data_IF_853674346699
#
_entry.id   IF_853674346699
#
_cell.length_a   1.000
_cell.length_b   1.000
_cell.length_c   1.000
_cell.angle_alpha   90.00
_cell.angle_beta   90.00
_cell.angle_gamma   90.00
#
_symmetry.space_group_name_H-M   'P 1'
#
loop_
_entity.id
_entity.type
_entity.pdbx_description
1 polymer ?
#
# COMPACT_ATOMS: atom_id res chain seq x y z
N UNK A 1 -68.04 33.62 2.11
CA UNK A 1 -68.68 33.42 1.26
C UNK A 1 -68.40 32.74 0.07
N UNK A 2 -68.23 31.20 -0.17
CA UNK A 2 -67.53 30.46 -1.07
C UNK A 2 -67.89 30.58 -2.65
N UNK A 3 -66.56 31.38 -3.08
CA UNK A 3 -66.22 30.58 -4.91
C UNK A 3 -65.83 29.73 -4.56
N UNK A 4 -66.35 28.30 -5.55
CA UNK A 4 -65.78 27.11 -5.90
C UNK A 4 -65.09 27.52 -7.00
N UNK A 5 -63.71 27.42 -7.88
CA UNK A 5 -63.47 27.63 -9.21
C UNK A 5 -62.42 26.17 -9.59
N UNK A 6 -63.02 25.35 -10.32
CA UNK A 6 -62.80 24.25 -10.54
C UNK A 6 -61.10 24.12 -11.40
N UNK A 7 -60.38 23.04 -11.45
CA UNK A 7 -58.99 22.79 -11.85
C UNK A 7 -59.07 22.53 -13.26
N UNK A 8 -57.71 23.06 -13.83
CA UNK A 8 -57.80 23.19 -14.76
C UNK A 8 -56.87 21.49 -15.68
N UNK A 9 -57.20 20.78 -16.33
CA UNK A 9 -57.41 19.59 -17.17
C UNK A 9 -55.22 19.77 -17.97
N UNK A 10 -54.87 18.76 -17.71
CA UNK A 10 -53.72 18.98 -17.93
C UNK A 10 -54.04 17.63 -19.04
N UNK A 11 -53.56 18.61 -20.43
CA UNK A 11 -53.77 17.67 -22.03
C UNK A 11 -52.60 16.85 -21.76
N UNK A 12 -52.42 15.51 -22.62
CA UNK A 12 -51.36 14.71 -22.27
C UNK A 12 -51.03 14.43 -23.80
N UNK A 13 -50.01 14.68 -24.49
CA UNK A 13 -49.59 14.66 -25.46
C UNK A 13 -49.01 13.76 -25.61
N UNK A 14 -49.75 12.13 -26.42
CA UNK A 14 -48.63 10.49 -26.89
C UNK A 14 -48.08 11.20 -27.87
N UNK A 15 -46.94 11.01 -28.22
CA UNK A 15 -45.67 10.62 -29.32
C UNK A 15 -46.43 9.78 -30.33
N UNK A 16 -46.67 9.95 -31.63
CA UNK A 16 -47.40 8.68 -32.55
C UNK A 16 -46.06 7.73 -32.83
N UNK A 17 -46.65 6.59 -32.73
CA UNK A 17 -46.45 5.64 -33.70
C UNK A 17 -45.84 5.38 -34.75
N UNK A 18 -44.40 5.62 -35.41
CA UNK A 18 -44.02 5.62 -36.76
C UNK A 18 -43.89 4.05 -37.21
N UNK A 19 -44.21 3.68 -38.13
CA UNK A 19 -44.54 2.50 -39.52
C UNK A 19 -43.44 2.04 -39.57
N UNK A 20 -42.29 0.70 -39.77
CA UNK A 20 -41.86 0.95 -40.17
C UNK A 20 -41.37 0.28 -41.90
N UNK A 21 -40.33 1.43 -42.20
CA UNK A 21 -40.38 0.69 -43.79
C UNK A 21 -39.41 -0.45 -44.31
N UNK A 22 -39.61 -1.10 -45.15
CA UNK A 22 -38.73 -2.84 -45.76
C UNK A 22 -37.87 -2.34 -46.01
N UNK A 23 -36.43 -2.65 -45.83
CA UNK A 23 -35.30 -2.58 -46.32
C UNK A 23 -35.01 -4.01 -46.90
N UNK A 24 -34.74 -3.95 -48.45
CA UNK A 24 -34.01 -4.90 -49.35
C UNK A 24 -33.12 -5.52 -48.97
N UNK A 25 -32.66 -6.88 -48.92
CA UNK A 25 -31.34 -7.66 -48.62
C UNK A 25 -30.23 -7.50 -49.22
N UNK A 26 -29.46 -6.85 -49.04
CA UNK A 26 -27.83 -6.23 -50.12
C UNK A 26 -26.88 -7.64 -50.06
N UNK A 27 -26.58 -8.28 -50.71
CA UNK A 27 -25.89 -9.50 -51.39
C UNK A 27 -24.61 -9.05 -50.26
N UNK A 28 -24.07 -9.80 -49.84
CA UNK A 28 -22.92 -10.24 -49.12
C UNK A 28 -21.23 -10.50 -50.48
N UNK A 29 -21.12 -9.72 -51.01
CA UNK A 29 -19.83 -10.22 -51.87
C UNK A 29 -18.50 -10.21 -50.91
N UNK A 30 -18.34 -12.03 -50.65
CA UNK A 30 -17.14 -12.18 -50.50
C UNK A 30 -15.84 -12.01 -50.89
N UNK A 31 -15.21 -11.10 -49.69
CA UNK A 31 -13.63 -11.00 -49.79
C UNK A 31 -13.03 -11.84 -49.21
N UNK A 32 -12.21 -12.76 -49.41
CA UNK A 32 -11.07 -13.56 -49.48
C UNK A 32 -9.77 -12.78 -49.12
N UNK A 33 -9.90 -13.02 -47.55
CA UNK A 33 -8.66 -12.57 -46.81
C UNK A 33 -7.64 -13.54 -46.76
N UNK A 34 -6.23 -13.19 -46.88
CA UNK A 34 -5.22 -13.98 -47.58
C UNK A 34 -4.13 -14.59 -46.17
N UNK A 35 -4.02 -15.59 -46.05
CA UNK A 35 -3.36 -16.07 -44.63
C UNK A 35 -2.19 -15.60 -44.42
N UNK A 36 -2.01 -14.44 -43.57
CA UNK A 36 -0.41 -14.06 -42.90
C UNK A 36 -0.11 -15.90 -42.65
N UNK A 37 1.21 -16.37 -42.69
CA UNK A 37 1.45 -17.74 -42.11
C UNK A 37 2.47 -17.43 -40.99
N UNK A 38 1.83 -17.94 -40.14
CA UNK A 38 1.98 -18.70 -38.90
C UNK A 38 3.28 -19.78 -38.95
N UNK A 39 4.50 -18.96 -38.82
CA UNK A 39 5.68 -20.23 -38.84
C UNK A 39 5.62 -20.96 -37.28
N UNK A 40 5.21 -21.84 -37.34
CA UNK A 40 4.56 -23.19 -35.93
C UNK A 40 6.15 -23.59 -35.80
N UNK A 41 6.89 -22.97 -34.69
CA UNK A 41 8.13 -23.51 -34.17
C UNK A 41 7.92 -24.66 -33.57
N UNK A 42 7.75 -25.59 -33.85
CA UNK A 42 8.04 -27.49 -33.04
C UNK A 42 8.46 -27.47 -31.73
N UNK A 43 7.90 -27.29 -30.70
CA UNK A 43 8.43 -28.16 -29.41
C UNK A 43 8.50 -29.51 -29.39
N UNK A 44 9.98 -29.63 -29.62
CA UNK A 44 9.89 -31.42 -29.27
C UNK A 44 9.96 -31.67 -27.91
N UNK A 45 9.00 -32.14 -27.05
CA UNK A 45 9.06 -32.91 -25.82
C UNK A 45 9.58 -34.04 -26.06
N UNK A 46 10.51 -34.96 -25.40
CA UNK A 46 11.16 -36.07 -24.97
C UNK A 46 12.13 -36.12 -24.52
N UNK A 47 12.78 -36.41 -22.99
CA UNK A 47 13.24 -37.70 -22.24
C UNK A 47 13.44 -37.65 -20.83
N UNK A 48 12.39 -37.18 -20.26
CA UNK A 48 13.05 -37.24 -18.43
C UNK A 48 13.42 -38.43 -18.24
N UNK A 49 14.54 -38.69 -17.80
CA UNK A 49 15.34 -39.47 -17.19
C UNK A 49 14.72 -40.29 -15.41
N UNK A 50 14.46 -41.31 -15.33
CA UNK A 50 13.94 -41.49 -14.25
C UNK A 50 15.19 -41.87 -13.42
N UNK A 51 14.97 -40.88 -12.02
CA UNK A 51 15.54 -41.39 -11.35
C UNK A 51 14.81 -41.68 -9.97
N UNK A 52 14.97 -43.00 -9.83
CA UNK A 52 14.86 -43.44 -8.45
C UNK A 52 14.04 -43.17 -6.77
N UNK A 53 12.88 -43.83 -6.89
CA UNK A 53 12.42 -43.46 -5.08
C UNK A 53 13.15 -44.02 -4.30
N UNK A 54 13.39 -42.59 -2.83
CA UNK A 54 14.15 -42.97 -1.68
C UNK A 54 12.90 -42.98 -0.82
N UNK A 55 12.11 -44.55 0.16
CA UNK A 55 11.85 -44.68 0.88
C UNK A 55 12.22 -43.95 2.07
N UNK A 56 10.73 -43.10 2.69
CA UNK A 56 11.17 -42.53 4.01
C UNK A 56 10.50 -43.92 4.91
N UNK A 57 11.53 -43.79 6.37
CA UNK A 57 11.35 -44.78 6.88
C UNK A 57 10.44 -44.35 8.47
N UNK A 58 9.80 -45.29 8.66
CA UNK A 58 8.92 -44.77 9.50
C UNK A 58 9.49 -44.79 11.05
N UNK A 59 9.99 -43.74 11.87
CA UNK A 59 10.08 -44.45 13.44
C UNK A 59 8.18 -43.69 14.10
N UNK A 60 8.50 -45.04 15.05
CA UNK A 60 7.10 -45.37 15.53
C UNK A 60 7.37 -44.04 17.21
N UNK A 61 5.96 -44.13 17.61
CA UNK A 61 6.20 -43.34 18.95
C UNK A 61 6.63 -44.39 20.16
N UNK A 62 7.31 -43.33 21.29
CA UNK A 62 7.03 -44.22 22.63
C UNK A 62 6.97 -43.09 23.68
N UNK A 63 5.61 -42.62 24.36
CA UNK A 63 5.18 -42.65 25.62
C UNK A 63 5.57 -41.90 26.49
N UNK A 64 4.57 -41.28 27.31
CA UNK A 64 4.56 -41.36 28.45
C UNK A 64 5.15 -40.14 29.73
N UNK A 65 5.08 -38.88 30.34
CA UNK A 65 4.90 -39.18 31.51
C UNK A 65 4.23 -37.83 31.92
N UNK A 66 3.13 -36.97 32.32
CA UNK A 66 3.33 -35.94 33.54
C UNK A 66 3.49 -36.21 34.62
N UNK A 67 4.59 -35.30 35.16
CA UNK A 67 4.75 -34.92 36.94
C UNK A 67 4.14 -33.11 36.62
N UNK A 68 3.33 -33.08 37.73
CA UNK A 68 3.51 -31.66 38.15
C UNK A 68 4.42 -31.19 39.31
N UNK A 69 4.72 -30.17 39.15
CA UNK A 69 5.17 -29.48 40.21
C UNK A 69 4.76 -28.03 40.53
N UNK A 70 3.94 -28.40 41.51
CA UNK A 70 3.45 -27.10 42.20
C UNK A 70 4.27 -26.52 42.91
N UNK A 71 4.12 -24.72 42.36
CA UNK A 71 4.66 -23.81 43.81
C UNK A 71 3.67 -22.83 43.63
N UNK A 72 2.85 -22.86 44.93
CA UNK A 72 2.23 -22.09 45.80
C UNK A 72 2.89 -20.50 45.76
N UNK A 73 2.46 -19.69 45.60
CA UNK A 73 2.78 -18.30 45.90
C UNK A 73 1.34 -17.83 46.15
N UNK A 74 0.84 -17.02 47.36
CA UNK A 74 -0.57 -16.60 47.59
C UNK A 74 -0.30 -15.44 47.51
N UNK A 75 -1.72 -14.23 47.13
CA UNK A 75 -1.72 -12.48 46.79
C UNK A 75 -1.73 -11.78 48.04
N UNK A 76 -0.93 -11.15 47.91
CA UNK A 76 -0.77 -10.43 48.97
C UNK A 76 -2.10 -9.41 48.59
N UNK A 77 -3.18 -9.05 49.88
CA UNK A 77 -4.05 -7.85 50.07
C UNK A 77 -3.62 -6.43 50.39
N UNK A 78 -3.48 -5.53 49.88
CA UNK A 78 -3.16 -3.95 50.08
C UNK A 78 -4.36 -3.64 51.21
N UNK A 79 -3.76 -3.46 52.50
CA UNK A 79 -4.95 -2.73 53.09
C UNK A 79 -4.89 -1.29 53.15
N UNK A 80 -6.20 -0.70 53.03
CA UNK A 80 -6.59 0.84 53.22
C UNK A 80 -6.03 0.90 54.68
N UNK A 81 -5.05 2.28 54.71
CA UNK A 81 -5.37 3.10 55.83
C UNK A 81 -5.03 4.47 55.31
N UNK A 82 -6.11 5.29 56.20
CA UNK A 82 -6.48 6.95 55.84
C UNK A 82 -5.18 8.10 55.91
N UNK A 83 -5.83 8.93 55.22
CA UNK A 83 -4.70 9.74 55.29
C UNK A 83 -5.08 10.76 55.91
N UNK A 84 -3.90 11.25 57.04
CA UNK A 84 -3.55 12.15 57.82
C UNK A 84 -2.86 13.22 57.04
N UNK A 85 -3.47 14.65 57.17
CA UNK A 85 -2.82 15.84 56.98
C UNK A 85 -1.86 16.12 57.17
N UNK A 86 -0.46 16.44 56.70
CA UNK A 86 0.61 16.76 56.86
C UNK A 86 0.36 18.74 56.24
N UNK A 87 0.92 19.60 56.97
CA UNK A 87 0.66 20.80 56.38
C UNK A 87 1.66 21.25 55.02
N UNK A 88 1.17 22.11 53.97
CA UNK A 88 2.01 23.10 53.78
C UNK A 88 3.09 23.47 53.99
N UNK A 89 4.36 23.03 53.67
CA UNK A 89 5.45 23.77 53.37
C UNK A 89 5.69 23.86 52.15
N UNK A 90 5.89 25.16 51.34
CA UNK A 90 6.46 25.64 50.04
C UNK A 90 7.69 25.47 49.95
N UNK A 91 8.28 24.19 49.68
CA UNK A 91 9.31 24.57 49.03
C UNK A 91 9.91 24.71 47.51
N UNK A 92 9.84 25.61 47.62
CA UNK A 92 10.46 26.21 46.41
C UNK A 92 10.97 25.29 45.18
N UNK A 93 10.75 24.56 44.74
CA UNK A 93 11.27 23.47 43.52
C UNK A 93 12.14 24.59 42.81
N UNK A 94 13.62 24.85 42.85
CA UNK A 94 14.69 24.83 41.88
C UNK A 94 14.16 24.31 40.30
N UNK A 95 13.48 24.86 39.99
CA UNK A 95 13.30 24.40 38.26
C UNK A 95 14.53 24.23 37.86
N UNK A 96 14.96 23.02 37.98
CA UNK A 96 16.36 22.46 37.27
C UNK A 96 15.96 22.59 35.91
N UNK A 97 16.58 23.52 34.95
CA UNK A 97 16.38 23.39 33.85
C UNK A 97 16.74 22.48 33.24
N UNK A 98 16.00 20.86 32.67
CA UNK A 98 16.43 20.34 31.80
C UNK A 98 16.81 20.51 30.46
N UNK A 99 18.38 20.60 30.63
CA UNK A 99 19.29 20.78 29.69
C UNK A 99 18.67 19.38 29.02
N UNK A 100 18.04 19.20 28.18
CA UNK A 100 17.88 18.25 27.13
C UNK A 100 19.94 18.05 26.45
N UNK A 101 20.27 16.71 27.04
CA UNK A 101 21.25 16.74 26.63
C UNK A 101 22.12 16.69 25.24
N UNK A 102 22.12 18.13 24.89
CA UNK A 102 23.16 18.52 23.30
C UNK A 102 23.67 17.58 23.00
N UNK A 103 23.44 16.06 22.22
CA UNK A 103 24.90 15.96 21.64
C UNK A 103 25.36 16.53 20.58
N UNK A 104 26.31 16.80 20.98
CA UNK A 104 26.84 17.64 20.30
C UNK A 104 27.64 16.52 19.03
N UNK A 105 27.73 17.30 18.21
CA UNK A 105 27.86 16.00 16.63
C UNK A 105 29.14 15.14 16.92
N UNK A 106 29.97 15.88 17.93
CA UNK A 106 31.23 14.90 18.04
C UNK A 106 31.07 13.70 18.75
N UNK A 107 29.96 13.71 19.38
CA UNK A 107 29.58 12.40 19.76
C UNK A 107 29.02 11.59 19.05
N UNK A 108 28.42 11.59 18.21
CA UNK A 108 28.43 10.58 17.10
C UNK A 108 28.66 10.25 16.03
N UNK A 109 29.87 11.32 15.77
CA UNK A 109 30.99 10.68 15.06
C UNK A 109 31.90 10.45 15.92
N UNK A 110 31.92 9.13 16.83
CA UNK A 110 32.67 8.47 17.30
C UNK A 110 33.76 7.64 16.16
N UNK A 111 34.65 8.65 16.17
CA UNK A 111 36.31 8.25 15.37
C UNK A 111 37.39 9.32 15.17
N UNK A 112 37.76 8.72 16.18
CA UNK A 112 39.38 9.89 16.25
C UNK A 112 39.34 11.56 15.64
N UNK A 113 39.22 12.04 17.11
CA UNK A 113 38.76 13.74 16.97
C UNK A 113 40.15 14.55 16.67
N UNK A 114 40.74 14.02 15.75
CA UNK A 114 41.62 14.52 14.99
C UNK A 114 41.79 14.60 13.49
N UNK A 115 40.70 13.50 12.77
CA UNK A 115 40.32 13.95 11.31
C UNK A 115 39.38 15.18 11.27
N UNK A 116 39.59 15.82 9.83
CA UNK A 116 39.09 16.83 9.08
C UNK A 116 37.74 16.40 9.01
N UNK A 117 36.71 16.82 9.97
CA UNK A 117 35.21 16.50 9.48
C UNK A 117 34.36 17.41 8.58
N UNK A 118 34.16 16.64 7.53
CA UNK A 118 33.40 17.13 6.45
C UNK A 118 32.33 18.09 6.77
N UNK A 119 32.72 19.76 6.89
CA UNK A 119 31.54 20.68 6.90
C UNK A 119 30.19 20.42 6.25
N UNK A 120 29.80 19.68 5.16
CA UNK A 120 28.48 19.32 4.81
C UNK A 120 27.92 18.23 5.58
N UNK A 121 28.64 17.77 6.29
CA UNK A 121 28.21 16.53 6.98
C UNK A 121 27.64 17.33 8.55
N UNK A 122 29.00 17.58 8.89
CA UNK A 122 28.77 18.56 10.15
C UNK A 122 27.04 19.07 9.95
N UNK A 123 26.89 20.01 8.54
CA UNK A 123 25.81 21.12 8.95
C UNK A 123 24.60 20.28 8.92
N UNK A 124 24.34 18.98 8.06
CA UNK A 124 23.51 17.78 7.71
C UNK A 124 23.26 17.32 8.94
N UNK A 125 24.10 16.80 10.15
CA UNK A 125 23.50 16.46 11.19
C UNK A 125 23.55 17.36 11.76
N UNK A 126 23.43 18.71 12.53
CA UNK A 126 23.03 19.97 13.12
C UNK A 126 21.30 19.94 12.41
N UNK A 127 20.99 19.49 11.13
CA UNK A 127 19.78 20.05 10.39
C UNK A 127 18.97 18.91 10.84
N UNK A 128 19.31 17.93 11.06
CA UNK A 128 18.13 16.62 11.53
C UNK A 128 18.58 16.58 13.19
N UNK A 129 18.78 17.53 13.96
CA UNK A 129 18.89 17.30 15.13
C UNK A 129 18.48 18.64 15.62
N UNK A 130 18.45 19.90 14.95
CA UNK A 130 18.61 21.52 15.77
C UNK A 130 17.09 21.10 14.87
N UNK A 131 15.91 20.94 15.26
CA UNK A 131 14.66 21.43 14.32
C UNK A 131 14.32 23.18 14.66
N UNK A 132 14.68 23.79 15.61
CA UNK A 132 14.91 25.07 16.02
C UNK A 132 15.68 25.72 15.39
N UNK A 133 16.48 25.78 14.51
CA UNK A 133 17.23 26.58 13.61
C UNK A 133 16.66 27.76 13.28
N UNK A 134 17.43 29.43 13.48
CA UNK A 134 16.94 30.30 13.22
C UNK A 134 17.41 30.97 11.95
N UNK A 135 18.56 30.09 11.24
CA UNK A 135 19.27 30.51 10.22
C UNK A 135 18.82 30.40 9.02
N UNK A 136 17.41 28.94 9.21
CA UNK A 136 16.72 28.40 7.47
C UNK A 136 17.56 27.42 6.95
N UNK A 137 18.73 27.19 7.34
CA UNK A 137 20.10 26.37 6.72
C UNK A 137 19.19 25.09 7.02
N UNK A 138 18.64 24.50 8.30
CA UNK A 138 17.71 22.96 8.31
C UNK A 138 16.75 22.73 7.00
N UNK A 139 15.86 24.22 7.08
CA UNK A 139 14.78 24.15 6.43
C UNK A 139 15.10 23.51 4.86
N UNK A 140 15.94 24.80 4.69
CA UNK A 140 16.59 24.34 3.18
C UNK A 140 16.85 22.85 2.81
N UNK A 141 17.93 22.10 3.77
CA UNK A 141 18.70 21.21 3.31
C UNK A 141 17.65 19.85 3.04
N UNK A 142 16.36 20.06 4.19
CA UNK A 142 15.74 19.06 3.66
C UNK A 142 14.68 19.46 3.21
N UNK A 143 14.11 20.33 2.47
CA UNK A 143 13.51 21.01 1.31
C UNK A 143 14.30 20.38 0.18
N UNK A 144 15.57 21.26 -0.02
CA UNK A 144 16.31 19.85 -1.42
C UNK A 144 16.46 18.86 -1.07
N UNK A 145 16.55 18.09 0.03
CA UNK A 145 15.84 16.67 -0.07
C UNK A 145 15.11 15.90 -0.83
N UNK A 146 13.70 17.13 -0.31
CA UNK A 146 12.46 16.30 -0.72
C UNK A 146 12.29 16.84 -2.14
N UNK A 147 12.88 17.79 -2.71
CA UNK A 147 12.94 18.44 -4.34
C UNK A 147 13.78 17.36 -5.13
N UNK A 148 15.04 16.74 -4.34
CA UNK A 148 15.89 15.74 -4.82
C UNK A 148 15.11 14.20 -5.14
N UNK A 149 14.45 14.09 -3.59
CA UNK A 149 13.49 12.48 -3.87
C UNK A 149 12.60 12.77 -4.57
N UNK A 150 11.78 13.71 -4.77
CA UNK A 150 11.35 13.83 -5.78
C UNK A 150 11.17 14.05 -7.51
N UNK A 151 12.38 14.66 -7.38
CA UNK A 151 12.21 14.89 -9.19
C UNK A 151 12.76 13.38 -9.82
N UNK A 152 12.73 11.86 -9.33
CA UNK A 152 13.20 11.08 -10.17
C UNK A 152 11.83 10.69 -10.54
N UNK A 153 10.46 10.73 -11.45
CA UNK A 153 9.80 10.19 -12.29
C UNK A 153 9.59 8.71 -11.55
N UNK A 154 8.15 8.74 -11.15
CA UNK A 154 8.28 6.91 -10.86
C UNK A 154 8.53 6.37 -9.26
N UNK A 155 9.21 7.26 -9.03
CA UNK A 155 10.07 7.00 -7.67
C UNK A 155 9.56 7.52 -6.26
N UNK A 156 8.99 6.82 -5.44
CA UNK A 156 8.59 7.63 -3.85
C UNK A 156 9.90 7.06 -2.82
N UNK A 157 10.55 7.82 -2.70
CA UNK A 157 11.90 7.86 -1.74
C UNK A 157 11.63 8.79 -0.58
N UNK A 158 11.98 8.54 0.17
CA UNK A 158 11.92 8.82 1.95
C UNK A 158 13.23 8.60 2.22
N UNK A 159 13.68 9.71 3.00
CA UNK A 159 15.22 9.60 3.35
C UNK A 159 14.62 9.61 5.44
N UNK A 160 15.73 8.72 6.15
CA UNK A 160 15.15 8.57 7.48
C UNK A 160 16.87 8.90 8.19
N UNK A 161 16.59 9.93 8.85
CA UNK A 161 18.16 10.10 9.58
C UNK A 161 18.22 9.61 10.87
N UNK A 162 19.10 8.59 11.64
CA UNK A 162 19.48 8.10 12.57
C UNK A 162 20.36 9.10 13.09
N UNK A 163 20.55 10.12 13.96
CA UNK A 163 21.48 10.33 14.29
C UNK A 163 22.84 9.97 15.73
N UNK A 164 22.43 8.46 16.03
CA UNK A 164 23.13 8.06 16.70
C UNK A 164 23.97 7.29 16.33
N UNK A 165 23.92 6.61 15.02
CA UNK A 165 24.63 6.00 14.26
C UNK A 165 25.30 7.22 12.73
N UNK A 166 25.01 8.53 12.78
CA UNK A 166 24.81 9.24 11.87
C UNK A 166 24.65 8.71 10.23
N UNK A 167 23.52 7.78 10.34
CA UNK A 167 23.57 7.29 8.96
C UNK A 167 21.77 7.72 7.97
N UNK A 168 21.71 8.33 7.05
CA UNK A 168 20.77 8.42 6.41
C UNK A 168 20.17 7.37 6.09
N UNK A 169 18.88 6.61 6.13
CA UNK A 169 18.20 6.00 5.54
C UNK A 169 17.73 6.41 4.91
N UNK A 170 17.86 5.65 3.31
CA UNK A 170 17.00 5.90 1.98
C UNK A 170 15.73 4.65 1.62
N UNK A 171 15.03 5.16 2.21
CA UNK A 171 13.42 3.63 1.76
C UNK A 171 12.56 4.48 0.33
N UNK A 172 12.00 3.52 -0.01
CA UNK A 172 10.86 3.78 -1.12
C UNK A 172 11.53 2.76 -1.91
N UNK A 173 10.75 3.25 -3.38
CA UNK A 173 10.90 2.39 -4.68
C UNK A 173 11.58 3.19 -6.08
N UNK A 174 12.25 2.47 -6.89
CA UNK A 174 13.00 3.08 -7.52
C UNK A 174 12.12 2.40 -8.95
N UNK A 175 11.94 3.35 -9.65
CA UNK A 175 11.97 2.85 -11.34
C UNK A 175 12.83 1.44 -12.24
N UNK A 176 13.33 1.91 -12.11
CA UNK A 176 15.05 1.38 -12.74
C UNK A 176 16.23 1.15 -11.65
N UNK A 177 16.80 0.07 -12.00
CA UNK A 177 18.25 -0.08 -10.94
C UNK A 177 19.22 1.10 -11.56
N UNK A 178 19.19 1.29 -12.84
CA UNK A 178 20.42 2.22 -13.34
C UNK A 178 19.96 3.38 -12.13
N UNK A 179 19.10 4.05 -11.64
CA UNK A 179 18.45 5.23 -10.99
C UNK A 179 19.32 5.01 -9.89
N UNK A 180 19.45 3.86 -9.21
CA UNK A 180 20.16 3.55 -7.72
C UNK A 180 21.43 4.62 -7.35
N UNK A 181 22.30 3.78 -8.15
CA UNK A 181 23.59 4.69 -8.11
C UNK A 181 23.42 6.49 -8.10
N UNK A 182 23.10 6.63 -9.39
CA UNK A 182 22.75 8.65 -9.10
C UNK A 182 22.20 8.98 -8.01
N UNK A 183 20.84 8.00 -7.49
CA UNK A 183 20.19 8.83 -6.62
C UNK A 183 21.09 8.80 -5.23
N UNK A 184 21.73 7.90 -5.02
CA UNK A 184 22.76 7.58 -4.24
C UNK A 184 23.89 8.74 -3.80
N UNK A 185 24.54 8.70 -5.53
CA UNK A 185 25.65 9.41 -4.92
C UNK A 185 25.10 11.13 -5.37
N UNK A 186 23.85 11.99 -5.76
CA UNK A 186 23.38 13.04 -5.24
C UNK A 186 23.43 13.38 -4.08
N UNK A 187 22.78 12.08 -3.11
CA UNK A 187 22.12 12.45 -1.74
C UNK A 187 24.03 12.32 -1.18
N UNK A 188 24.48 11.61 -1.44
CA UNK A 188 25.69 11.87 -0.76
C UNK A 188 26.50 13.26 -1.02
N UNK A 189 26.10 14.00 -1.96
CA UNK A 189 27.28 15.18 -2.37
C UNK A 189 26.33 16.02 -1.08
N UNK A 190 25.25 15.77 -0.98
CA UNK A 190 24.20 16.88 0.13
C UNK A 190 24.84 16.72 1.47
N UNK A 191 24.81 15.39 1.59
CA UNK A 191 25.38 14.94 3.31
C UNK A 191 26.57 15.12 3.57
N UNK A 192 27.58 15.21 2.31
CA UNK A 192 28.84 15.09 2.96
C UNK A 192 29.39 13.74 3.16
N UNK A 193 30.52 14.11 3.01
CA UNK A 193 31.77 11.99 3.01
C UNK A 193 31.38 11.13 4.84
N UNK A 194 30.93 12.17 5.65
CA UNK A 194 31.15 11.43 7.32
C UNK A 194 29.61 10.74 7.77
N UNK A 195 28.67 11.42 6.63
CA UNK A 195 27.20 10.67 7.21
C UNK A 195 26.79 9.42 6.00
N UNK A 196 26.90 8.23 6.94
CA UNK A 196 26.94 7.16 5.83
C UNK A 196 25.71 6.81 5.16
N UNK A 197 25.17 6.16 4.54
CA UNK A 197 23.87 6.80 3.49
C UNK A 197 23.60 4.82 3.67
N UNK A 198 22.41 4.48 4.20
CA UNK A 198 21.82 2.94 4.00
C UNK A 198 20.91 2.82 3.03
N UNK A 199 21.43 2.24 2.13
CA UNK A 199 20.20 1.78 0.97
C UNK A 199 18.73 0.81 1.07
N UNK A 200 17.84 1.04 1.12
CA UNK A 200 16.72 0.16 1.57
C UNK A 200 15.61 0.42 0.28
N UNK A 201 16.02 0.95 -0.93
CA UNK A 201 14.99 1.36 -1.89
C UNK A 201 15.05 -0.46 -2.95
N UNK A 202 13.75 -0.31 -3.19
CA UNK A 202 13.62 -1.62 -4.07
C UNK A 202 13.09 -1.25 -5.27
N UNK A 203 13.06 -2.11 -6.08
CA UNK A 203 12.52 -1.87 -7.50
C UNK A 203 11.74 -2.11 -7.96
N UNK A 204 10.84 -1.02 -8.43
CA UNK A 204 9.33 -1.52 -8.88
C UNK A 204 9.38 -1.08 -10.32
N UNK A 205 9.41 -1.68 -11.02
CA UNK A 205 9.59 -1.48 -12.97
C UNK A 205 8.17 -0.80 -12.99
N UNK A 206 7.79 -0.26 -14.18
CA UNK A 206 7.03 -0.08 -14.74
C UNK A 206 6.42 -1.61 -15.73
N UNK A 207 5.13 -2.06 -15.51
CA UNK A 207 4.02 -0.87 -15.40
C UNK A 207 3.64 -0.83 -13.71
N UNK A 208 4.16 -1.57 -12.76
CA UNK A 208 3.62 -1.09 -11.21
C UNK A 208 3.71 0.36 -10.93
N UNK A 209 4.88 0.77 -10.96
CA UNK A 209 5.09 2.28 -11.01
C UNK A 209 3.93 3.29 -11.21
N UNK A 210 3.60 3.12 -12.54
CA UNK A 210 2.54 3.93 -13.49
C UNK A 210 1.06 3.81 -12.93
N UNK A 211 1.02 2.72 -12.06
CA UNK A 211 -1.02 2.08 -11.01
C UNK A 211 -0.16 2.83 -9.91
N UNK A 212 1.04 2.84 -9.23
CA UNK A 212 1.26 3.67 -7.95
C UNK A 212 1.04 5.09 -8.59
N UNK A 213 1.54 5.47 -9.24
CA UNK A 213 1.45 7.22 -9.17
C UNK A 213 -0.34 7.58 -9.80
N UNK A 214 -1.43 6.54 -10.56
CA UNK A 214 -2.42 6.64 -11.09
C UNK A 214 -3.06 6.22 -9.59
N UNK A 215 -3.11 5.62 -8.74
CA UNK A 215 -3.45 5.41 -7.19
C UNK A 215 -3.26 6.76 -6.72
N UNK A 216 -2.35 6.98 -6.47
CA UNK A 216 -1.96 7.99 -5.63
C UNK A 216 -3.09 9.63 -6.31
N UNK A 217 -3.29 9.74 -7.26
CA UNK A 217 -4.31 10.78 -8.03
C UNK A 217 -5.47 10.22 -8.10
N UNK A 218 -5.77 9.33 -7.72
CA UNK A 218 -7.96 8.94 -7.75
C UNK A 218 -8.50 9.77 -6.70
N UNK A 219 -7.53 10.87 -6.61
CA UNK A 219 -8.23 12.14 -5.48
C UNK A 219 -8.58 11.18 -3.83
N UNK A 220 -8.26 9.97 -3.46
CA UNK A 220 -8.46 9.72 -1.71
C UNK A 220 -7.02 9.73 -1.45
N UNK A 221 -7.16 10.36 -0.08
CA UNK A 221 -5.96 9.97 0.56
C UNK A 221 -5.44 8.48 1.02
N UNK A 222 -3.92 8.52 1.83
CA UNK A 222 -3.59 7.32 1.98
C UNK A 222 -3.79 6.64 3.29
N UNK A 223 -4.30 5.68 3.41
CA UNK A 223 -5.11 5.35 5.23
C UNK A 223 -3.73 6.00 6.14
N UNK A 224 -4.44 6.46 6.58
CA UNK A 224 -3.35 6.37 8.51
C UNK A 224 -3.12 4.96 8.84
N UNK A 225 -4.18 3.96 9.03
CA UNK A 225 -4.05 2.50 9.40
C UNK A 225 -2.47 1.92 8.58
N UNK A 226 -1.88 2.78 7.58
CA UNK A 226 -1.29 2.48 6.90
C UNK A 226 0.33 2.45 7.50
N UNK A 227 -0.13 3.71 8.00
CA UNK A 227 1.35 4.46 8.92
C UNK A 227 1.51 4.27 10.17
N UNK A 228 0.38 3.30 10.98
CA UNK A 228 0.23 3.00 12.57
C UNK A 228 0.31 1.66 12.29
N UNK A 229 0.00 1.15 11.51
CA UNK A 229 -0.12 -0.76 11.51
C UNK A 229 0.59 -1.01 12.01
N UNK A 230 1.69 -1.70 12.63
CA UNK A 230 2.07 -3.12 12.20
C UNK A 230 1.91 -3.91 11.24
N UNK A 231 0.68 -4.55 11.54
CA UNK A 231 0.27 -5.83 10.60
C UNK A 231 -0.54 -5.09 9.34
N UNK A 232 -0.21 -3.83 8.66
CA UNK A 232 -0.12 -3.38 7.23
C UNK A 232 1.21 -3.09 7.08
N UNK A 233 2.00 -2.48 7.98
CA UNK A 233 3.49 -2.04 7.10
C UNK A 233 4.15 -3.37 7.66
N UNK A 234 5.14 -3.32 6.68
CA UNK A 234 6.65 -4.24 6.88
C UNK A 234 7.02 -3.52 7.81
N UNK A 235 8.72 -4.64 8.33
CA UNK A 235 9.20 -4.37 9.56
C UNK A 235 9.88 -2.73 9.22
N UNK A 236 10.44 -2.24 8.20
CA UNK A 236 10.62 -0.70 7.70
C UNK A 236 9.70 0.12 7.27
N UNK A 237 9.14 0.09 8.17
CA UNK A 237 7.45 1.01 7.39
C UNK A 237 7.22 1.27 5.82
N UNK A 238 6.96 0.10 5.46
CA UNK A 238 6.84 0.16 4.23
C UNK A 238 5.51 -0.73 3.74
N UNK A 239 4.91 -0.59 2.70
CA UNK A 239 3.59 -1.66 2.68
C UNK A 239 4.20 -3.08 2.63
N UNK A 240 3.36 -3.76 3.45
CA UNK A 240 3.33 -4.96 4.20
C UNK A 240 3.70 -6.19 1.93
N UNK A 241 5.07 -6.35 2.90
CA UNK A 241 5.20 -7.14 1.37
C UNK A 241 3.98 -8.91 1.70
N UNK A 242 4.06 -9.24 0.04
CA UNK A 242 3.09 -10.53 0.75
C UNK A 242 3.69 -11.37 -0.60
N UNK A 243 4.36 -12.58 -0.25
CA UNK A 243 5.45 -13.48 -1.01
C UNK A 243 4.41 -14.29 -1.16
N UNK A 244 4.43 -15.17 -2.55
CA UNK A 244 3.88 -16.09 -2.97
C UNK A 244 4.54 -17.06 -3.89
N UNK A 245 4.68 -18.28 -3.90
CA UNK A 245 5.52 -19.25 -4.92
C UNK A 245 4.32 -19.71 -5.86
N UNK A 246 5.04 -20.12 -7.24
CA UNK A 246 4.17 -20.64 -8.47
C UNK A 246 3.33 -21.47 -7.82
N UNK A 247 2.26 -21.43 -8.44
CA UNK A 247 1.39 -22.83 -7.86
C UNK A 247 0.49 -22.35 -7.03
N UNK A 248 0.58 -21.34 -6.07
CA UNK A 248 0.25 -21.08 -4.41
C UNK A 248 -0.93 -20.04 -4.96
N UNK A 249 -2.41 -20.18 -4.16
CA UNK A 249 -3.45 -19.52 -4.23
C UNK A 249 -2.60 -18.45 -4.09
N UNK A 250 -2.60 -17.01 -4.16
CA UNK A 250 -3.45 -15.52 -3.80
C UNK A 250 -4.54 -15.85 -3.09
N UNK A 251 -4.65 -15.30 -1.51
CA UNK A 251 -5.48 -14.47 -1.00
C UNK A 251 -4.30 -13.73 0.30
N UNK A 252 -5.45 -12.40 0.81
CA UNK A 252 -5.23 -11.76 1.84
C UNK A 252 -5.95 -11.55 2.69
N UNK A 253 -5.68 -10.79 3.85
CA UNK A 253 -6.78 -10.59 4.97
C UNK A 253 -6.54 -8.36 4.38
N UNK A 254 -7.50 -8.11 5.33
CA UNK A 254 -7.78 -6.61 5.05
C UNK A 254 -8.79 -6.68 6.37
N UNK A 255 -8.70 -4.93 6.59
CA UNK A 255 -9.06 -3.95 7.78
C UNK A 255 -9.75 -3.13 6.67
N UNK A 256 -11.30 -3.19 7.26
CA UNK A 256 -11.95 -2.33 6.85
C UNK A 256 -11.75 -0.90 7.82
N UNK A 257 -11.71 0.33 6.81
CA UNK A 257 -11.45 1.66 7.65
C UNK A 257 -12.38 1.87 9.18
N UNK A 258 -12.17 3.33 9.64
CA UNK A 258 -13.04 3.40 10.80
C UNK A 258 -14.60 3.82 10.68
N UNK A 259 -14.50 3.63 9.45
CA UNK A 259 -16.11 3.65 9.18
C UNK A 259 -17.17 3.14 8.29
N UNK A 260 -17.70 2.84 8.16
CA UNK A 260 -19.04 2.38 7.04
C UNK A 260 -18.44 2.40 5.73
N UNK A 261 -18.00 1.18 4.96
CA UNK A 261 -17.51 1.87 3.46
C UNK A 261 -17.36 0.60 2.43
N UNK A 262 -17.45 1.22 1.11
CA UNK A 262 -17.69 0.51 0.59
C UNK A 262 -16.35 0.15 -0.41
N UNK A 263 -15.72 -1.42 -0.54
CA UNK A 263 -14.72 -1.93 -0.81
C UNK A 263 -14.42 -2.34 -2.53
N UNK A 264 -13.10 -1.34 -2.81
CA UNK A 264 -13.05 -2.07 -3.92
C UNK A 264 -11.26 -2.57 -3.66
N UNK A 265 -11.31 -3.64 -3.83
CA UNK A 265 -9.97 -4.27 -4.41
C UNK A 265 -9.43 -4.82 -5.91
N UNK A 266 -8.31 -4.15 -6.43
CA UNK A 266 -7.51 -4.16 -7.08
C UNK A 266 -6.14 -4.72 -7.37
N UNK A 267 -6.06 -5.38 -7.91
CA UNK A 267 -4.69 -6.07 -8.47
C UNK A 267 -3.90 -5.72 -10.05
N UNK A 268 -2.81 -5.28 -9.71
CA UNK A 268 -1.99 -4.47 -10.36
C UNK A 268 -1.03 -5.53 -10.94
N UNK A 269 -0.83 -6.09 -12.13
CA UNK A 269 -0.45 -7.64 -12.56
C UNK A 269 0.87 -6.20 -12.83
N UNK A 270 2.55 -7.54 -13.49
CA UNK A 270 3.16 -7.61 -13.77
C UNK A 270 2.68 -7.00 -15.62
N UNK A 271 1.72 -7.00 -16.35
CA UNK A 271 1.60 -6.66 -17.68
C UNK A 271 0.73 -5.07 -17.60
N UNK A 272 0.30 -4.57 -16.70
CA UNK A 272 -0.16 -3.10 -16.50
C UNK A 272 -1.74 -3.33 -17.09
N UNK A 273 -2.00 -4.32 -16.64
CA UNK A 273 -3.71 -4.30 -16.37
C UNK A 273 -4.17 -4.50 -14.69
N UNK A 274 -5.10 -4.61 -14.66
CA UNK A 274 -6.00 -4.41 -13.35
C UNK A 274 -6.77 -5.61 -13.52
N UNK A 275 -7.32 -6.27 -12.45
CA UNK A 275 -7.89 -7.18 -12.03
C UNK A 275 -8.67 -7.20 -11.05
N UNK A 276 -10.17 -7.09 -10.90
CA UNK A 276 -11.12 -6.89 -9.62
C UNK A 276 -11.13 -7.98 -9.24
N UNK A 277 -10.66 -7.69 -7.93
CA UNK A 277 -10.87 -9.04 -6.50
C UNK A 277 -11.81 -8.69 -5.96
N UNK A 278 -12.46 -7.19 -6.02
CA UNK A 278 -14.07 -7.34 -5.35
C UNK A 278 -14.51 -6.05 -5.22
N UNK A 279 -15.73 -5.46 -6.19
CA UNK A 279 -16.41 -6.43 -6.09
C UNK A 279 -16.07 -7.14 -7.54
N UNK A 280 -17.06 -8.36 -7.82
CA UNK A 280 -17.45 -9.24 -9.21
C UNK A 280 -18.32 -9.56 -9.03
N UNK A 281 -18.49 -10.80 -10.23
CA UNK A 281 -19.69 -11.56 -10.78
C UNK A 281 -19.93 -12.77 -9.56
N UNK A 282 -18.56 -13.12 -8.29
CA UNK A 282 -18.84 -13.74 -7.35
C UNK A 282 -19.37 -13.18 -6.27
N UNK A 283 -18.45 -11.67 -6.23
CA UNK A 283 -18.71 -10.85 -4.67
C UNK A 283 -19.20 -9.55 -4.77
N UNK A 284 -20.46 -9.61 -4.50
CA UNK A 284 -21.12 -8.56 -4.46
C UNK A 284 -20.35 -7.29 -4.03
N UNK A 285 -20.74 -5.80 -4.50
CA UNK A 285 -20.44 -4.85 -3.99
C UNK A 285 -20.80 -4.61 -2.14
N UNK A 286 -21.04 -4.79 -1.25
CA UNK A 286 -21.41 -4.50 0.12
C UNK A 286 -20.52 -3.44 1.07
N UNK A 287 -21.64 -3.23 1.54
CA UNK A 287 -21.32 -1.75 3.04
C UNK A 287 -20.58 -3.04 4.10
N UNK A 288 -19.51 -2.54 4.21
CA UNK A 288 -18.79 -3.27 5.30
C UNK A 288 -18.64 -1.80 6.11
N UNK A 289 -19.03 -2.96 7.84
CA UNK A 289 -18.86 -2.26 9.06
C UNK A 289 -17.38 -1.93 8.94
N UNK A 290 -17.37 -0.79 10.22
CA UNK A 290 -15.78 0.03 10.56
C UNK A 290 -15.19 -1.58 10.98
N UNK A 291 -13.89 -1.50 10.57
CA UNK A 291 -12.58 -2.26 11.43
C UNK A 291 -13.14 -3.57 11.36
N UNK A 292 -14.12 -4.43 10.48
CA UNK A 292 -14.61 -5.86 9.85
C UNK A 292 -12.90 -6.01 9.37
N UNK A 293 -12.92 -7.38 9.98
CA UNK A 293 -11.88 -8.26 9.41
C UNK A 293 -12.61 -8.58 7.27
N UNK A 294 -11.96 -8.37 6.42
CA UNK A 294 -12.57 -9.21 5.13
C UNK A 294 -11.33 -9.69 4.88
N UNK A 295 -11.43 -10.57 4.12
CA UNK A 295 -10.47 -11.85 2.93
C UNK A 295 -10.70 -11.03 1.73
N UNK A 296 -9.67 -11.63 0.86
CA UNK A 296 -9.77 -11.11 -0.50
C UNK A 296 -8.95 -12.47 -1.13
N UNK A 297 -9.99 -12.91 -1.93
CA UNK A 297 -8.98 -14.35 -2.53
C UNK A 297 -9.64 -15.44 -1.94
N UNK A 298 -9.73 -16.33 -2.56
CA UNK A 298 -9.86 -18.03 -2.14
C UNK A 298 -8.85 -18.41 -1.91
N UNK A 299 -9.12 -18.96 -0.03
CA UNK A 299 -7.77 -19.78 -0.04
C UNK A 299 -8.06 -21.47 -0.15
N UNK A 300 -8.89 -21.61 -0.38
CA UNK A 300 -9.89 -23.36 -0.64
C UNK A 300 -10.93 -22.86 -2.04
N UNK A 301 -11.12 -23.98 -2.17
CA UNK A 301 -12.39 -24.17 -3.09
C UNK A 301 -13.73 -23.46 -2.57
N UNK A 302 -14.09 -23.71 -1.25
CA UNK A 302 -14.97 -23.49 -0.83
C UNK A 302 -14.83 -22.08 0.29
N UNK A 303 -13.83 -21.17 0.26
CA UNK A 303 -13.82 -19.78 0.16
C UNK A 303 -14.10 -18.80 -0.69
N UNK A 304 -15.08 -17.93 -0.03
CA UNK A 304 -15.74 -16.66 -0.82
C UNK A 304 -14.66 -15.75 -1.65
N UNK A 305 -14.85 -15.90 -3.02
CA UNK A 305 -13.56 -15.16 -3.33
C UNK A 305 -13.15 -15.79 -5.31
N UNK A 306 -12.47 -14.84 -5.67
CA UNK A 306 -11.79 -15.63 -6.58
C UNK A 306 -10.65 -16.53 -6.34
N UNK A 307 -10.66 -17.84 -7.00
CA UNK A 307 -9.45 -18.92 -6.94
C UNK A 307 -8.28 -17.76 -7.56
N UNK A 308 -7.16 -17.31 -7.37
CA UNK A 308 -5.94 -16.80 -8.44
C UNK A 308 -4.92 -17.71 -8.16
N UNK A 309 -5.20 -18.66 -8.70
CA UNK A 309 -3.03 -19.49 -8.85
C UNK A 309 -2.00 -18.42 -9.20
N UNK A 310 -0.81 -17.90 -8.40
CA UNK A 310 0.01 -17.67 -8.90
C UNK A 310 0.43 -18.55 -9.95
N UNK A 311 1.33 -17.72 -10.99
CA UNK A 311 1.83 -18.38 -12.45
C UNK A 311 2.60 -17.16 -12.90
N UNK A 312 3.44 -17.78 -13.74
CA UNK A 312 4.31 -16.63 -14.70
C UNK A 312 3.79 -15.56 -15.47
N UNK A 313 4.06 -14.63 -15.98
CA UNK A 313 5.53 -13.67 -15.50
C UNK A 313 5.47 -13.21 -13.67
N UNK A 314 6.34 -14.35 -13.25
CA UNK A 314 6.58 -13.41 -11.83
C UNK A 314 7.67 -12.21 -11.82
N UNK A 315 7.00 -11.90 -10.68
CA UNK A 315 7.79 -10.33 -10.83
C UNK A 315 6.72 -9.48 -9.27
N UNK A 316 7.40 -8.20 -9.23
CA UNK A 316 6.62 -7.35 -8.42
C UNK A 316 5.06 -6.64 -8.78
N UNK A 317 3.98 -6.70 -8.04
CA UNK A 317 2.60 -6.84 -8.37
C UNK A 317 2.12 -6.23 -7.46
N UNK A 318 1.15 -5.42 -7.66
CA UNK A 318 0.55 -4.51 -6.83
C UNK A 318 -0.90 -4.98 -6.14
N UNK A 319 -1.22 -5.08 -4.71
CA UNK A 319 -2.99 -5.25 -4.52
C UNK A 319 -3.56 -4.04 -3.54
N UNK A 320 -4.40 -3.30 -4.11
CA UNK A 320 -4.87 -2.24 -3.76
C UNK A 320 -6.45 -2.13 -3.41
N UNK A 321 -6.59 -1.83 -1.71
CA UNK A 321 -7.84 -1.35 -1.58
C UNK A 321 -8.52 -0.07 -1.67
N UNK A 322 -9.42 0.42 -2.66
CA UNK A 322 -10.55 1.85 -2.26
C UNK A 322 -11.57 1.86 -1.34
N UNK A 323 -11.16 2.21 -0.09
CA UNK A 323 -12.30 2.75 0.84
C UNK A 323 -13.57 3.91 0.27
N UNK A 324 -14.52 4.14 -0.26
CA UNK A 324 -15.42 4.93 -0.34
C UNK A 324 -16.80 4.82 0.45
N UNK A 325 -16.84 6.16 1.35
CA UNK A 325 -18.14 5.99 2.22
C UNK A 325 -19.51 5.92 1.17
N UNK A 326 -19.36 5.67 0.47
CA UNK A 326 -20.85 5.47 -0.88
C UNK A 326 -19.98 5.15 -2.18
N UNK A 327 -20.60 4.17 -2.63
CA UNK A 327 -20.48 3.59 -3.98
C UNK A 327 -19.77 4.59 -4.94
N UNK A 328 -18.97 3.88 -5.65
CA UNK A 328 -18.54 4.93 -6.55
C UNK A 328 -18.87 4.28 -8.43
N UNK A 329 -19.10 3.23 -8.06
CA UNK A 329 -20.29 2.88 -9.34
C UNK A 329 -20.62 1.55 -9.20
N UNK A 330 -22.24 1.04 -9.18
CA UNK A 330 -22.70 0.16 -9.80
C UNK A 330 -22.30 -0.90 -10.31
N UNK A 331 -21.81 -0.53 -11.50
CA UNK A 331 -21.75 -1.66 -12.89
C UNK A 331 -20.92 -2.69 -12.48
N UNK A 332 -20.67 -4.25 -12.84
CA UNK A 332 -19.76 -4.45 -12.69
C UNK A 332 -18.70 -4.45 -13.78
N UNK A 333 -17.38 -4.10 -13.56
CA UNK A 333 -16.27 -3.78 -14.43
C UNK A 333 -16.24 -5.15 -14.95
N UNK A 334 -15.13 -5.26 -16.46
CA UNK A 334 -15.16 -6.56 -16.74
C UNK A 334 -14.13 -7.45 -16.02
N UNK A 335 -13.82 -8.53 -15.73
CA UNK A 335 -12.79 -8.92 -14.20
C UNK A 335 -11.27 -8.66 -14.78
N UNK A 336 -10.64 -7.99 -15.81
CA UNK A 336 -9.16 -7.84 -16.46
C UNK A 336 -9.59 -6.86 -17.64
N UNK A 337 -8.75 -5.17 -17.07
CA UNK A 337 -8.57 -4.24 -18.09
C UNK A 337 -7.77 -3.81 -18.06
N UNK A 338 -6.81 -2.75 -18.72
CA UNK A 338 -6.33 -2.15 -18.69
C UNK A 338 -6.11 -1.16 -17.51
N UNK A 339 -4.86 -0.82 -16.45
CA UNK A 339 -4.87 -0.45 -15.93
C UNK A 339 -4.97 1.28 -15.74
N UNK A 340 -4.50 1.81 -16.67
CA UNK A 340 -4.36 3.66 -16.40
C UNK A 340 -5.82 4.16 -16.96
N UNK A 341 -6.71 3.75 -17.96
CA UNK A 341 -7.86 3.99 -18.23
C UNK A 341 -8.72 3.84 -17.20
N UNK A 342 -8.49 2.50 -16.29
CA UNK A 342 -9.47 2.60 -14.98
C UNK A 342 -8.98 3.38 -13.97
N UNK A 343 -7.87 3.51 -13.71
CA UNK A 343 -7.63 4.66 -12.59
C UNK A 343 -8.14 6.56 -13.19
N UNK A 344 -8.16 6.16 -14.24
CA UNK A 344 -8.49 7.83 -14.60
C UNK A 344 -10.02 7.60 -14.48
N UNK A 345 -11.00 6.48 -14.64
CA UNK A 345 -12.42 6.49 -14.08
C UNK A 345 -12.32 6.41 -12.52
N UNK A 346 -11.79 5.99 -11.91
CA UNK A 346 -12.37 5.83 -10.45
C UNK A 346 -11.91 7.23 -10.02
N UNK A 347 -10.43 8.32 -10.25
CA UNK A 347 -10.95 9.53 -9.99
C UNK A 347 -11.68 10.51 -10.84
N UNK A 348 -12.20 10.58 -11.86
CA UNK A 348 -13.66 10.89 -12.21
C UNK A 348 -15.01 10.52 -11.02
N UNK A 349 -14.75 9.48 -10.95
CA UNK A 349 -16.17 9.06 -9.64
C UNK A 349 -15.84 9.48 -8.38
N UNK A 350 -14.56 9.83 -8.06
CA UNK A 350 -14.11 10.19 -6.60
C UNK A 350 -14.74 11.74 -6.59
N UNK A 351 -13.98 12.37 -7.86
CA UNK A 351 -14.27 13.72 -7.82
C UNK A 351 -15.74 13.97 -7.79
N UNK A 352 -16.87 13.15 -8.90
CA UNK A 352 -18.07 13.54 -8.80
C UNK A 352 -18.53 13.16 -7.10
N UNK A 353 -18.49 11.86 -6.43
CA UNK A 353 -19.05 12.17 -5.15
C UNK A 353 -18.82 13.29 -4.12
N UNK A 354 -17.36 13.05 -4.48
CA UNK A 354 -17.08 14.81 -3.32
C UNK A 354 -17.92 16.21 -3.80
N UNK A 355 -18.16 15.74 -5.10
CA UNK A 355 -19.31 17.12 -5.51
C UNK A 355 -20.12 17.43 -4.89
N UNK A 356 -20.80 15.91 -4.80
CA UNK A 356 -22.14 15.46 -4.48
C UNK A 356 -22.32 15.19 -3.17
N UNK A 357 -21.50 15.20 -2.59
CA UNK A 357 -21.01 14.38 -0.89
C UNK A 357 -20.35 15.71 -0.24
N UNK A 358 -20.57 16.14 0.85
CA UNK A 358 -19.21 17.18 1.18
C UNK A 358 -18.61 16.45 2.47
N UNK A 359 -19.39 15.49 3.39
CA UNK A 359 -19.11 14.75 4.00
C UNK A 359 -18.84 12.75 3.46
N UNK A 360 -18.30 13.17 2.07
CA UNK A 360 -17.57 11.69 1.25
C UNK A 360 -16.53 11.51 1.83
N UNK A 361 -16.08 10.15 2.67
CA UNK A 361 -15.07 9.83 3.47
C UNK A 361 -14.69 8.90 1.75
N UNK A 362 -12.89 8.73 2.32
CA UNK A 362 -12.49 7.65 1.02
C UNK A 362 -11.19 7.32 1.53
N UNK A 363 -10.56 6.19 1.38
CA UNK A 363 -8.50 6.11 1.57
C UNK A 363 -8.76 5.17 0.25
N UNK A 364 -7.22 4.86 0.51
CA UNK A 364 -6.71 3.66 0.25
C UNK A 364 -5.13 3.01 0.50
N UNK A 365 -5.45 1.54 0.80
CA UNK A 365 -4.40 0.79 1.41
C UNK A 365 -3.59 0.20 0.22
N UNK A 366 -2.28 -0.15 -0.10
CA UNK A 366 -1.63 -0.94 -0.68
C UNK A 366 -1.09 -2.02 -0.12
N UNK A 367 -0.75 -3.36 -1.03
CA UNK A 367 0.49 -4.16 -0.68
C UNK A 367 1.12 -4.29 -1.73
N UNK A 368 2.62 -4.51 -1.64
CA UNK A 368 3.59 -5.05 -2.73
C UNK A 368 2.91 -6.53 -2.25
N UNK A 369 3.28 -7.10 -3.52
CA UNK A 369 3.06 -8.76 -3.72
C UNK A 369 4.50 -9.28 -4.37
N UNK A 370 4.98 -10.08 -4.13
CA UNK A 370 6.23 -10.63 -4.99
C UNK A 370 5.97 -11.72 -5.29
N UNK A 371 5.61 -12.13 -6.24
CA UNK A 371 5.53 -13.65 -6.74
C UNK A 371 7.33 -13.92 -7.67
N UNK A 372 7.09 -15.90 -7.56
CA UNK A 372 8.08 -16.41 -7.30
C UNK A 372 8.20 -17.62 -8.09
N UNK A 373 9.06 -18.20 -9.15
CA UNK A 373 9.24 -19.01 -9.41
C UNK A 373 9.72 -20.04 -8.00
N UNK A 374 8.67 -21.57 -8.51
CA UNK A 374 9.42 -22.71 -7.21
C UNK A 374 10.20 -23.17 -7.48
#
# INVERSE_FOLDING_TARGET
MSALLAEPQWVSAQPAFAQAVPLQPAESTSLTARPAAAQAVAAQATASQELAAATPRPVNASAVSTQALTQDTPPSVAQNQPLAAAATAAQQAIESPNQSEAITAALAFQGDATKDLDPASVAAFQSFTQPDDPTGQATGLRDGLAGLLGAVPCSRLQAVFDPDTATLELRGHLPEDGLRGPVLAALQAQMGRDIALSDKMRLLPRPQCGALSGISQVGLPQSTDQITNPLLLGPDAQARVLSYTGGEQLYFDLTAPDYPAYLYVDYFDAAGNVLHLSPNAHIPLTLAQSKTALRVGAKTPEDPGLQITVGPPYGQEIAVAFAASSPLYEALRPLSEPAAPYLDFLRLRVDEKRSQDPDFKGEWVYFLIETHAN
#
